data_IF_593498551534
#
_entry.id   IF_593498551534
#
_cell.length_a   1.000
_cell.length_b   1.000
_cell.length_c   1.000
_cell.angle_alpha   90.00
_cell.angle_beta   90.00
_cell.angle_gamma   90.00
#
_symmetry.space_group_name_H-M   'P 1'
#
loop_
_entity.id
_entity.type
_entity.pdbx_description
1 polymer ?
#
# COMPACT_ATOMS: atom_id res chain seq x y z
N UNK A 1 -15.52 42.96 -0.63
CA UNK A 1 -15.81 41.56 -0.42
C UNK A 1 -16.11 41.51 -1.36
N UNK A 2 -15.30 40.35 -2.65
CA UNK A 2 -16.02 39.30 -3.77
C UNK A 2 -16.42 38.28 -3.17
N UNK A 3 -17.69 38.19 -4.31
CA UNK A 3 -18.93 36.57 -4.31
C UNK A 3 -17.72 36.11 -4.47
N UNK A 4 -16.53 35.36 -4.66
CA UNK A 4 -15.63 34.46 -4.59
C UNK A 4 -15.16 33.76 -2.95
N UNK A 5 -15.00 35.02 -2.12
CA UNK A 5 -14.97 34.56 -0.68
C UNK A 5 -15.91 33.83 0.09
N UNK A 6 -16.90 33.45 -0.35
CA UNK A 6 -18.29 32.94 0.10
C UNK A 6 -18.65 31.42 -0.12
N UNK A 7 -17.73 31.06 -1.06
CA UNK A 7 -17.69 29.62 -2.12
C UNK A 7 -17.17 28.31 -1.10
N UNK A 8 -15.63 29.03 -1.39
CA UNK A 8 -14.79 28.42 0.37
C UNK A 8 -15.02 27.89 1.16
N UNK A 9 -16.05 28.90 2.00
CA UNK A 9 -16.64 28.92 3.38
C UNK A 9 -17.56 27.38 3.82
N UNK A 10 -18.65 27.19 2.47
CA UNK A 10 -19.56 26.43 2.52
C UNK A 10 -18.91 24.65 2.35
N UNK A 11 -18.27 25.20 1.63
CA UNK A 11 -17.38 23.94 1.31
C UNK A 11 -16.48 22.82 2.44
N UNK A 12 -15.89 23.82 3.21
CA UNK A 12 -15.22 23.33 4.20
C UNK A 12 -15.93 22.85 5.29
N UNK A 13 -17.26 23.46 5.68
CA UNK A 13 -18.16 23.48 6.57
C UNK A 13 -18.76 21.36 6.77
N UNK A 14 -18.52 20.64 5.66
CA UNK A 14 -18.47 19.31 5.24
C UNK A 14 -17.86 18.63 5.33
N UNK A 15 -16.34 19.15 5.56
CA UNK A 15 -14.82 17.75 5.79
C UNK A 15 -14.99 17.89 7.15
N UNK A 16 -15.18 16.05 7.16
CA UNK A 16 -14.89 15.26 7.93
C UNK A 16 -12.90 15.34 8.88
N UNK A 17 -12.91 16.50 9.56
CA UNK A 17 -11.55 16.66 9.83
C UNK A 17 -10.92 15.16 10.86
N UNK A 18 -10.52 14.39 9.87
CA UNK A 18 -9.82 13.41 10.35
C UNK A 18 -8.64 13.42 11.18
N UNK A 19 -8.59 13.54 12.72
CA UNK A 19 -7.62 13.71 13.31
C UNK A 19 -6.79 12.40 13.10
N UNK A 20 -6.09 12.83 12.45
CA UNK A 20 -4.67 11.10 12.78
C UNK A 20 -3.73 11.65 13.97
N UNK A 21 -4.20 10.85 15.02
CA UNK A 21 -4.24 11.35 16.48
C UNK A 21 -2.16 10.52 16.51
N UNK A 22 -1.85 11.71 17.45
CA UNK A 22 -0.12 12.10 16.74
C UNK A 22 0.97 10.48 17.14
N UNK A 23 -0.07 9.58 17.61
CA UNK A 23 0.90 8.33 17.65
C UNK A 23 1.41 7.80 15.77
N UNK A 24 0.63 8.22 15.32
CA UNK A 24 0.14 7.90 13.78
C UNK A 24 0.97 9.14 12.61
N UNK A 25 1.28 10.46 13.49
CA UNK A 25 2.32 11.53 13.22
C UNK A 25 3.71 10.71 12.72
N UNK A 26 4.41 10.95 11.72
CA UNK A 26 5.69 10.62 10.82
C UNK A 26 6.62 11.42 10.74
N UNK A 27 5.85 12.68 11.43
CA UNK A 27 6.53 13.71 11.61
C UNK A 27 6.03 14.86 10.05
N UNK A 28 6.70 16.27 10.66
CA UNK A 28 6.42 17.48 9.05
C UNK A 28 6.97 16.92 7.99
N UNK A 29 6.38 16.41 7.23
CA UNK A 29 6.69 16.44 5.76
C UNK A 29 7.04 14.72 5.37
N UNK A 30 6.72 13.68 5.71
CA UNK A 30 6.79 12.12 5.49
C UNK A 30 5.25 11.53 5.18
N UNK A 31 4.51 12.38 5.30
CA UNK A 31 2.96 11.58 5.25
C UNK A 31 2.46 10.96 4.18
N UNK A 32 2.72 11.44 2.89
CA UNK A 32 2.37 10.76 1.61
C UNK A 32 0.78 10.53 1.79
N UNK A 33 -0.15 9.98 0.46
CA UNK A 33 -1.45 10.10 0.80
C UNK A 33 -2.30 9.58 2.54
N UNK A 34 -1.25 8.37 3.27
CA UNK A 34 -2.05 7.41 4.26
C UNK A 34 -1.75 8.18 5.27
N UNK A 35 -0.49 8.90 5.51
CA UNK A 35 0.21 9.75 6.86
C UNK A 35 -0.40 11.55 6.75
N UNK A 36 -1.18 12.09 5.65
CA UNK A 36 -1.55 12.92 5.62
C UNK A 36 -2.55 13.52 6.20
N UNK A 37 -2.36 14.68 7.10
CA UNK A 37 -3.48 14.82 8.56
C UNK A 37 -4.17 16.35 7.76
N UNK A 38 -4.56 17.09 6.64
CA UNK A 38 -4.37 18.02 6.77
C UNK A 38 -5.75 17.46 4.88
N UNK A 39 -6.79 17.14 5.62
CA UNK A 39 -7.95 17.21 4.70
C UNK A 39 -7.74 17.60 3.42
N UNK A 40 -7.35 18.63 3.22
CA UNK A 40 -7.50 19.56 1.20
C UNK A 40 -6.36 18.54 0.85
N UNK A 41 -4.98 18.94 1.47
CA UNK A 41 -3.86 18.16 0.92
C UNK A 41 -4.16 16.59 0.35
N UNK A 42 -4.39 15.93 1.66
CA UNK A 42 -4.78 14.34 1.29
C UNK A 42 -6.01 14.27 0.12
N UNK A 43 -6.69 15.19 -0.12
CA UNK A 43 -7.86 15.10 -1.10
C UNK A 43 -6.93 15.55 -2.40
N UNK A 44 -6.02 16.43 -2.84
CA UNK A 44 -5.50 16.63 -3.69
C UNK A 44 -4.19 15.26 -4.18
N UNK A 45 -4.07 14.67 -2.73
CA UNK A 45 -3.30 13.77 -2.90
C UNK A 45 -3.83 12.36 -3.27
N UNK A 46 -4.65 12.02 -3.25
CA UNK A 46 -6.17 11.43 -3.36
C UNK A 46 -6.33 11.08 -4.80
N UNK A 47 -7.00 12.72 -4.98
CA UNK A 47 -7.21 12.74 -6.84
C UNK A 47 -5.90 12.30 -7.47
N UNK A 48 -4.26 12.44 -7.50
CA UNK A 48 -2.94 12.64 -7.89
C UNK A 48 -3.06 11.03 -8.42
N UNK A 49 -3.84 10.07 -7.49
CA UNK A 49 -3.61 8.76 -7.12
C UNK A 49 -4.66 7.74 -7.46
N UNK A 50 -6.17 8.28 -7.77
CA UNK A 50 -6.95 7.77 -7.58
C UNK A 50 -7.27 7.24 -9.15
N UNK A 51 -6.95 7.59 -10.14
CA UNK A 51 -6.80 7.28 -11.81
C UNK A 51 -5.96 5.95 -11.90
N UNK A 52 -5.03 5.50 -10.88
CA UNK A 52 -4.28 4.82 -10.97
C UNK A 52 -4.77 3.32 -10.10
N UNK A 53 -5.76 3.90 -9.00
CA UNK A 53 -6.85 2.88 -8.77
C UNK A 53 -7.99 2.91 -9.07
N UNK A 54 -8.24 3.27 -10.31
CA UNK A 54 -9.38 2.82 -11.24
C UNK A 54 -9.78 1.80 -11.01
N UNK A 55 -11.26 1.20 -11.28
CA UNK A 55 -11.56 -0.21 -11.85
C UNK A 55 -11.12 -0.30 -13.38
N UNK A 56 -10.69 0.34 -14.21
CA UNK A 56 -10.16 0.28 -15.73
C UNK A 56 -8.79 -0.15 -15.60
N UNK A 57 -8.24 0.81 -14.09
CA UNK A 57 -7.02 0.13 -14.32
C UNK A 57 -6.31 -1.03 -13.60
N UNK A 58 -7.15 -1.49 -12.68
CA UNK A 58 -7.36 -2.87 -11.51
C UNK A 58 -7.19 -3.41 -12.82
N UNK A 59 -8.41 -3.47 -13.53
CA UNK A 59 -8.64 -4.57 -14.52
C UNK A 59 -7.58 -4.58 -15.80
N UNK A 60 -6.92 -3.72 -15.71
CA UNK A 60 -5.30 -3.08 -16.59
C UNK A 60 -4.53 -4.34 -16.01
N UNK A 61 -4.21 -4.59 -14.35
CA UNK A 61 -3.44 -4.92 -14.11
C UNK A 61 -3.68 -6.59 -13.49
N UNK A 62 -4.75 -7.09 -13.87
CA UNK A 62 -5.25 -8.40 -13.77
C UNK A 62 -3.95 -9.25 -14.19
N UNK A 63 -3.42 -9.70 -15.76
CA UNK A 63 -2.38 -10.31 -16.19
C UNK A 63 -1.04 -10.10 -15.39
N UNK A 64 -1.02 -9.28 -14.36
CA UNK A 64 0.13 -9.06 -13.80
C UNK A 64 0.16 -9.81 -12.52
N UNK A 65 -1.18 -9.42 -11.60
CA UNK A 65 -1.73 -10.72 -10.61
C UNK A 65 -1.66 -11.63 -11.20
N UNK A 66 -2.07 -12.41 -12.27
CA UNK A 66 -2.59 -13.94 -12.16
C UNK A 66 -1.12 -14.13 -12.21
N UNK A 67 -0.16 -13.09 -13.06
CA UNK A 67 1.36 -13.97 -13.28
C UNK A 67 2.06 -14.43 -12.10
N UNK A 68 1.66 -13.19 -11.09
CA UNK A 68 2.17 -13.29 -9.52
C UNK A 68 1.38 -14.41 -8.75
N UNK A 69 0.22 -15.06 -8.80
CA UNK A 69 -0.69 -15.90 -8.67
C UNK A 69 -0.02 -17.10 -8.85
N UNK A 70 -0.16 -17.50 -10.26
CA UNK A 70 0.65 -18.60 -10.72
C UNK A 70 1.88 -18.93 -10.02
N UNK A 71 3.05 -18.07 -9.99
CA UNK A 71 4.10 -18.62 -9.31
C UNK A 71 3.86 -19.10 -8.50
N UNK A 72 3.26 -18.11 -6.98
CA UNK A 72 3.02 -18.37 -5.65
C UNK A 72 2.30 -19.96 -5.82
N UNK A 73 1.28 -20.51 -6.45
CA UNK A 73 0.57 -21.62 -6.18
C UNK A 73 2.08 -22.85 -6.97
N UNK A 74 2.49 -22.60 -7.91
CA UNK A 74 3.35 -23.39 -8.23
C UNK A 74 4.39 -23.38 -6.96
N UNK A 75 4.96 -23.09 -6.60
CA UNK A 75 5.58 -22.90 -5.63
C UNK A 75 5.34 -23.24 -3.96
N UNK A 76 4.18 -22.68 -3.54
CA UNK A 76 3.47 -23.68 -2.45
C UNK A 76 3.40 -25.39 -2.56
N UNK A 77 3.22 -25.77 -4.22
CA UNK A 77 2.83 -27.39 -4.49
C UNK A 77 4.41 -28.08 -4.56
N UNK A 78 5.33 -27.12 -4.53
CA UNK A 78 6.70 -27.82 -3.98
C UNK A 78 6.94 -27.86 -2.80
N UNK A 79 6.45 -26.59 -2.53
CA UNK A 79 6.81 -27.04 -0.64
C UNK A 79 6.08 -28.01 0.11
N UNK A 80 4.40 -28.12 -0.50
CA UNK A 80 3.60 -29.22 -0.05
C UNK A 80 4.60 -30.55 0.82
N UNK A 81 5.54 -30.96 0.17
CA UNK A 81 6.04 -32.46 0.34
C UNK A 81 7.30 -32.13 1.78
N UNK A 82 7.49 -30.67 2.06
CA UNK A 82 8.57 -31.05 3.42
C UNK A 82 7.87 -31.07 4.79
N UNK A 83 8.90 -31.86 5.27
CA UNK A 83 8.37 -32.07 6.58
C UNK A 83 8.07 -30.59 7.30
N UNK A 84 7.42 -30.12 8.10
CA UNK A 84 7.62 -28.64 8.63
C UNK A 84 6.53 -27.46 8.17
N UNK A 85 6.02 -28.00 7.15
CA UNK A 85 4.89 -26.93 6.22
C UNK A 85 5.35 -25.88 6.17
N UNK A 86 4.01 -24.89 5.89
CA UNK A 86 4.68 -23.85 5.21
C UNK A 86 4.30 -22.49 5.94
N UNK A 87 5.12 -21.44 6.24
CA UNK A 87 4.74 -20.53 7.15
C UNK A 87 3.98 -19.73 6.31
N UNK A 88 2.76 -19.14 6.08
CA UNK A 88 1.76 -18.56 5.52
C UNK A 88 1.85 -16.99 5.77
N UNK A 89 2.61 -16.65 6.50
CA UNK A 89 2.89 -15.29 6.79
C UNK A 89 3.75 -14.32 5.87
N UNK A 90 5.06 -15.50 5.83
CA UNK A 90 5.98 -15.20 5.25
C UNK A 90 5.74 -15.56 3.38
N UNK A 91 4.71 -16.21 3.50
CA UNK A 91 4.87 -16.86 1.69
C UNK A 91 4.32 -15.51 1.64
N UNK A 92 2.88 -14.71 2.50
CA UNK A 92 1.59 -13.78 1.80
C UNK A 92 2.72 -12.34 2.08
N UNK A 93 3.50 -12.36 2.51
CA UNK A 93 4.55 -11.12 2.72
C UNK A 93 5.51 -10.59 1.13
N UNK A 94 5.97 -12.02 0.98
CA UNK A 94 6.34 -12.12 -0.42
C UNK A 94 5.84 -11.85 -1.46
N UNK A 95 4.51 -12.53 -1.49
CA UNK A 95 4.08 -12.07 -2.64
C UNK A 95 3.16 -10.65 -2.27
N UNK A 96 2.84 -10.02 -1.75
CA UNK A 96 2.64 -8.52 -1.18
C UNK A 96 3.46 -7.92 -1.79
N UNK A 97 4.44 -7.98 -1.28
CA UNK A 97 5.91 -7.00 -2.12
C UNK A 97 5.90 -7.40 -3.39
N UNK A 98 5.95 -8.40 -3.93
CA UNK A 98 6.12 -8.49 -5.56
C UNK A 98 5.01 -7.81 -6.33
N UNK A 99 4.32 -8.23 -5.54
CA UNK A 99 2.88 -7.30 -6.58
C UNK A 99 2.40 -6.06 -6.17
N UNK A 100 3.13 -5.34 -5.07
CA UNK A 100 3.15 -4.22 -4.71
C UNK A 100 4.28 -3.71 -5.30
N UNK A 101 5.26 -3.76 -5.69
CA UNK A 101 6.53 -3.39 -6.42
C UNK A 101 6.20 -3.54 -7.80
N UNK A 102 5.48 -4.56 -8.33
CA UNK A 102 5.25 -4.19 -9.64
C UNK A 102 4.10 -3.83 -10.11
N UNK A 103 3.21 -3.33 -9.55
CA UNK A 103 1.85 -2.84 -9.63
C UNK A 103 1.89 -1.21 -9.40
N UNK A 104 2.89 -0.91 -8.71
CA UNK A 104 3.26 -0.05 -8.72
C UNK A 104 4.53 1.06 -9.01
N UNK A 105 5.47 0.52 -9.57
CA UNK A 105 6.74 0.83 -10.32
C UNK A 105 7.15 -0.12 -10.91
N UNK A 106 6.60 -1.09 -11.67
CA UNK A 106 6.96 -1.88 -12.78
C UNK A 106 8.24 -2.62 -12.44
N UNK A 107 8.41 -2.98 -10.94
CA UNK A 107 9.81 -3.79 -10.31
C UNK A 107 9.30 -4.74 -9.91
N UNK A 108 9.94 -6.16 -10.63
CA UNK A 108 9.97 -7.24 -10.24
C UNK A 108 11.23 -7.81 -8.79
N UNK A 109 10.51 -8.07 -7.98
CA UNK A 109 11.30 -8.41 -6.87
C UNK A 109 11.55 -10.07 -6.71
N UNK A 110 10.71 -10.81 -7.04
CA UNK A 110 10.65 -11.93 -7.44
C UNK A 110 11.09 -12.64 -6.18
N UNK A 111 10.87 -12.17 -4.33
CA UNK A 111 10.96 -13.33 -3.43
C UNK A 111 10.15 -14.15 -3.69
N UNK A 112 8.96 -14.45 -3.91
CA UNK A 112 8.18 -15.61 -4.30
C UNK A 112 9.42 -16.68 -4.49
N UNK A 113 9.87 -16.37 -5.77
CA UNK A 113 10.77 -17.56 -6.42
C UNK A 113 11.92 -17.29 -5.96
N UNK A 114 12.68 -16.46 -5.29
CA UNK A 114 14.09 -16.54 -4.53
C UNK A 114 13.74 -16.88 -3.16
N UNK A 115 12.76 -17.41 -2.86
CA UNK A 115 13.02 -17.32 -0.87
C UNK A 115 13.66 -16.16 -0.35
N UNK A 116 13.73 -15.22 -0.45
CA UNK A 116 14.79 -14.10 0.23
C UNK A 116 14.16 -12.82 -0.11
N UNK A 117 13.99 -12.22 1.42
CA UNK A 117 13.09 -10.95 1.68
C UNK A 117 14.37 -9.73 1.22
N UNK A 118 13.44 -8.94 0.27
CA UNK A 118 14.52 -7.61 -0.12
C UNK A 118 14.33 -6.90 1.15
N UNK A 119 15.35 -5.61 0.92
CA UNK A 119 15.63 -4.72 1.31
C UNK A 119 14.01 -3.99 2.40
N UNK A 120 13.30 -3.85 1.19
CA UNK A 120 12.07 -2.98 1.40
C UNK A 120 11.17 -4.23 2.54
N UNK A 121 11.16 -5.54 2.10
CA UNK A 121 10.11 -6.44 2.96
C UNK A 121 10.81 -6.22 4.39
N UNK A 122 12.29 -6.18 4.91
CA UNK A 122 12.79 -6.08 5.69
C UNK A 122 12.48 -4.46 6.34
N UNK A 123 12.93 -3.49 5.89
CA UNK A 123 12.32 -2.24 6.62
C UNK A 123 10.55 -2.01 6.95
N UNK A 124 10.06 -2.65 6.09
CA UNK A 124 8.64 -2.80 6.58
C UNK A 124 8.12 -3.72 7.65
N UNK A 125 8.80 -4.92 7.75
CA UNK A 125 8.73 -5.83 8.82
C UNK A 125 9.80 -5.41 10.60
N UNK A 126 10.58 -4.72 10.26
CA UNK A 126 11.07 -3.57 11.74
C UNK A 126 9.88 -2.71 11.60
N UNK A 127 9.56 -1.89 10.85
CA UNK A 127 8.74 -0.98 11.25
C UNK A 127 7.20 -1.49 11.99
N UNK A 128 6.88 -2.22 11.59
CA UNK A 128 5.33 -3.05 11.86
C UNK A 128 4.95 -3.12 13.74
N UNK A 129 5.98 -3.63 13.90
CA UNK A 129 6.05 -3.50 15.49
C UNK A 129 5.65 -2.44 16.26
N UNK A 130 6.51 -0.95 15.46
CA UNK A 130 6.39 0.68 16.04
C UNK A 130 5.11 0.73 15.47
N UNK A 131 3.77 0.57 14.86
CA UNK A 131 3.16 1.01 14.36
C UNK A 131 1.51 0.57 14.79
N UNK A 132 2.21 -0.72 15.17
CA UNK A 132 0.68 -1.95 15.10
C UNK A 132 0.42 -1.69 17.23
N UNK A 133 1.43 -0.95 17.92
CA UNK A 133 1.11 -1.17 19.55
C UNK A 133 -0.01 -0.34 19.89
N UNK A 134 -1.40 -0.91 19.85
CA UNK A 134 -2.69 -0.26 20.29
C UNK A 134 -2.61 0.00 21.77
#
# INVERSE_FOLDING_TARGET
MSKDDEVFTQSEKRLEVFVKRDFQSRGEDVGGVIFEADALKYREAVRKVSLACSKRSLWAMEPVVHEHMEYFVERMKEFRSRDGGVGILQWTNWLAIDLSTDLSWNKKTSQVKTLKDSVHLEAILAFNPFATVI
#
